data_IF_069051460495
#
_entry.id   IF_069051460495
#
_cell.length_a   1.000
_cell.length_b   1.000
_cell.length_c   1.000
_cell.angle_alpha   90.00
_cell.angle_beta   90.00
_cell.angle_gamma   90.00
#
_symmetry.space_group_name_H-M   'P 1'
#
loop_
_entity.id
_entity.type
_entity.pdbx_description
1 polymer ?
#
# COMPACT_ATOMS: atom_id res chain seq x y z
N UNK A 1 -14.57 -12.75 32.09
CA UNK A 1 -13.94 -12.63 31.04
C UNK A 1 -14.73 -11.63 30.24
N UNK A 2 -14.89 -10.08 30.51
CA UNK A 2 -15.63 -9.33 29.75
C UNK A 2 -15.73 -9.40 27.96
N UNK A 3 -16.60 -9.09 27.33
CA UNK A 3 -16.44 -8.85 26.08
C UNK A 3 -14.92 -8.13 25.47
N UNK A 4 -15.01 -7.12 26.13
CA UNK A 4 -14.08 -6.32 26.17
C UNK A 4 -12.47 -6.70 26.01
N UNK A 5 -12.45 -7.69 27.11
CA UNK A 5 -11.52 -8.33 27.40
C UNK A 5 -10.69 -9.41 26.52
N UNK A 6 -12.12 -10.50 26.23
CA UNK A 6 -12.02 -11.06 24.88
C UNK A 6 -11.29 -10.64 23.40
N UNK A 7 -11.79 -9.36 23.47
CA UNK A 7 -11.55 -8.52 22.26
C UNK A 7 -9.90 -7.78 22.25
N UNK A 8 -9.76 -7.77 23.06
CA UNK A 8 -8.31 -7.09 23.64
C UNK A 8 -7.71 -8.36 23.41
N UNK A 9 -7.57 -9.39 23.68
CA UNK A 9 -6.24 -10.66 23.80
C UNK A 9 -6.00 -11.20 22.34
N UNK A 10 -7.99 -11.07 21.57
CA UNK A 10 -7.65 -11.52 19.86
C UNK A 10 -7.07 -9.89 19.19
N UNK A 11 -7.12 -8.88 19.40
CA UNK A 11 -6.50 -7.37 19.15
C UNK A 11 -5.30 -7.83 19.14
N UNK A 12 -4.54 -8.05 20.35
CA UNK A 12 -2.93 -8.19 20.76
C UNK A 12 -2.11 -9.22 20.47
N UNK A 13 -3.16 -10.48 19.59
CA UNK A 13 -2.42 -11.64 19.44
C UNK A 13 -2.35 -11.09 17.79
N UNK A 14 -3.45 -10.72 16.92
CA UNK A 14 -3.47 -10.52 15.68
C UNK A 14 -2.85 -9.20 15.47
N UNK A 15 -2.08 -8.04 15.92
CA UNK A 15 -1.28 -6.76 15.86
C UNK A 15 0.23 -7.15 15.75
N UNK A 16 0.60 -7.72 17.41
CA UNK A 16 1.65 -7.68 17.78
C UNK A 16 2.44 -8.92 16.93
N UNK A 17 1.84 -10.20 16.94
CA UNK A 17 2.27 -11.61 16.20
C UNK A 17 1.59 -11.83 15.03
N UNK A 18 0.63 -11.68 14.13
CA UNK A 18 0.07 -12.66 12.82
C UNK A 18 0.81 -11.40 11.94
N UNK A 19 -0.01 -10.04 12.12
CA UNK A 19 0.36 -9.30 11.08
C UNK A 19 1.49 -8.84 10.91
N UNK A 20 2.51 -8.51 12.62
CA UNK A 20 3.71 -8.11 12.20
C UNK A 20 4.60 -9.98 11.19
N UNK A 21 4.61 -10.85 11.83
CA UNK A 21 5.28 -11.74 11.08
C UNK A 21 4.73 -12.30 9.54
N UNK A 22 3.08 -11.86 9.25
CA UNK A 22 2.79 -11.69 8.05
C UNK A 22 3.18 -10.75 6.99
N UNK A 23 3.58 -9.59 7.03
CA UNK A 23 3.58 -7.87 6.29
C UNK A 23 5.20 -8.36 6.47
N UNK A 24 5.63 -8.73 7.02
CA UNK A 24 7.26 -8.56 7.33
C UNK A 24 7.54 -9.97 6.35
N UNK A 25 7.25 -10.92 7.02
CA UNK A 25 7.72 -12.53 6.07
C UNK A 25 7.06 -12.34 4.95
N UNK A 26 6.16 -11.56 4.08
CA UNK A 26 5.39 -11.67 2.77
C UNK A 26 6.38 -10.92 2.25
N UNK A 27 6.73 -9.43 2.87
CA UNK A 27 7.92 -8.37 2.12
C UNK A 27 8.59 -9.20 1.92
N UNK A 28 10.02 -10.36 2.64
CA UNK A 28 11.14 -10.54 2.79
C UNK A 28 10.83 -11.73 1.40
N UNK A 29 9.90 -12.69 1.81
CA UNK A 29 9.67 -13.95 0.38
C UNK A 29 9.80 -13.09 -0.81
N UNK A 30 8.34 -11.93 -0.97
CA UNK A 30 8.43 -11.23 -2.60
C UNK A 30 9.89 -10.54 -2.27
N UNK A 31 10.71 -9.92 -2.11
CA UNK A 31 11.88 -9.67 -1.95
C UNK A 31 12.79 -10.21 -2.99
N UNK A 32 12.95 -11.60 -1.76
CA UNK A 32 13.90 -12.69 -2.71
C UNK A 32 13.38 -13.14 -4.07
N UNK A 33 11.93 -13.57 -3.80
CA UNK A 33 11.33 -13.80 -5.49
C UNK A 33 11.44 -13.28 -6.20
N UNK A 34 11.50 -11.98 -6.12
CA UNK A 34 11.53 -10.92 -7.22
C UNK A 34 12.72 -10.13 -7.47
N UNK A 35 13.76 -10.87 -6.50
CA UNK A 35 15.81 -10.56 -6.59
C UNK A 35 15.41 -8.66 -6.22
N UNK A 36 14.63 -8.68 -5.04
CA UNK A 36 15.33 -7.31 -4.66
C UNK A 36 14.83 -6.16 -5.70
N UNK A 37 13.71 -6.34 -6.00
CA UNK A 37 13.39 -4.97 -7.37
C UNK A 37 13.48 -3.55 -6.21
N UNK A 38 13.12 -3.61 -4.65
CA UNK A 38 13.80 -2.14 -4.83
C UNK A 38 14.86 -1.82 -4.77
N UNK A 39 15.93 -2.53 -5.45
CA UNK A 39 17.59 -1.98 -4.88
C UNK A 39 18.00 -2.18 -6.99
N UNK A 40 17.72 -3.27 -7.57
CA UNK A 40 17.35 -3.56 -9.23
C UNK A 40 16.24 -2.68 -10.05
N UNK A 41 15.20 -2.05 -9.34
CA UNK A 41 14.41 -1.75 -10.31
C UNK A 41 14.14 -0.16 -9.99
N UNK A 42 14.63 0.04 -9.04
CA UNK A 42 13.92 1.85 -8.35
C UNK A 42 15.04 2.68 -9.61
N UNK A 43 16.33 2.78 -9.46
CA UNK A 43 17.34 3.40 -10.13
C UNK A 43 16.82 3.74 -11.75
N UNK A 44 16.53 2.12 -12.48
CA UNK A 44 16.05 2.76 -13.54
C UNK A 44 14.96 3.00 -13.79
N UNK A 45 13.60 3.00 -12.76
CA UNK A 45 12.69 3.68 -12.83
C UNK A 45 12.49 5.14 -12.78
N UNK A 46 13.37 5.48 -12.37
CA UNK A 46 13.71 6.92 -11.46
C UNK A 46 14.30 7.51 -12.86
N UNK A 47 15.34 7.23 -13.32
CA UNK A 47 15.86 7.45 -14.57
C UNK A 47 14.97 7.93 -15.70
N UNK A 48 14.05 6.60 -15.75
CA UNK A 48 12.67 6.84 -17.00
C UNK A 48 12.53 7.68 -16.60
N UNK A 49 11.44 8.00 -15.63
CA UNK A 49 10.88 9.26 -14.93
C UNK A 49 11.27 10.54 -15.04
N UNK A 50 12.50 10.75 -14.93
CA UNK A 50 12.90 11.70 -15.19
C UNK A 50 13.12 12.25 -16.99
N UNK A 51 13.53 11.44 -17.65
CA UNK A 51 13.44 10.90 -18.99
C UNK A 51 11.84 11.59 -19.86
N UNK A 52 11.70 11.40 -19.53
CA UNK A 52 10.23 10.88 -19.79
C UNK A 52 9.36 12.34 -19.58
N UNK A 53 9.76 12.96 -18.47
CA UNK A 53 9.69 14.40 -17.92
C UNK A 53 9.84 15.22 -18.90
N UNK A 54 11.35 14.96 -19.28
CA UNK A 54 12.18 16.23 -20.16
C UNK A 54 11.73 15.30 -21.58
N UNK A 55 11.71 14.73 -21.81
CA UNK A 55 11.03 14.32 -23.41
C UNK A 55 9.63 14.77 -23.55
N UNK A 56 8.60 15.51 -22.82
CA UNK A 56 7.37 15.30 -22.33
C UNK A 56 6.72 14.67 -23.16
N UNK A 57 6.57 13.27 -22.99
CA UNK A 57 6.10 12.09 -23.56
C UNK A 57 4.60 12.75 -23.66
N UNK A 58 4.13 12.97 -24.86
CA UNK A 58 2.77 12.64 -25.01
C UNK A 58 1.95 11.34 -24.38
N UNK A 59 0.87 11.27 -23.47
CA UNK A 59 0.06 10.20 -22.75
C UNK A 59 -0.91 10.88 -24.04
N UNK A 60 -1.81 9.25 -24.18
CA UNK A 60 -2.93 9.37 -24.26
C UNK A 60 -4.27 10.16 -23.77
N UNK A 61 -4.98 10.53 -24.29
CA UNK A 61 -6.18 10.86 -23.73
C UNK A 61 -7.06 10.19 -22.77
N UNK A 62 -7.47 10.75 -21.70
CA UNK A 62 -7.53 10.19 -20.30
C UNK A 62 -6.62 9.26 -19.81
N UNK A 63 -5.65 9.50 -19.60
CA UNK A 63 -3.93 8.52 -19.21
C UNK A 63 -3.37 9.58 -18.79
N UNK A 64 -3.07 9.38 -17.43
CA UNK A 64 -1.82 10.29 -16.49
C UNK A 64 -0.54 10.10 -16.98
N UNK A 65 0.18 11.24 -17.03
CA UNK A 65 1.87 10.60 -17.03
C UNK A 65 2.42 10.35 -15.69
N UNK A 66 3.87 9.29 -16.39
CA UNK A 66 4.60 8.56 -15.38
C UNK A 66 4.31 9.72 -13.80
N UNK A 67 4.60 11.06 -14.07
CA UNK A 67 5.05 11.86 -13.05
C UNK A 67 3.31 12.28 -12.28
N UNK A 68 3.03 13.03 -13.04
CA UNK A 68 1.35 12.56 -12.77
C UNK A 68 0.55 11.30 -11.40
N UNK A 69 1.18 9.90 -11.82
CA UNK A 69 0.90 8.83 -11.43
C UNK A 69 1.36 8.69 -10.09
N UNK A 70 2.82 9.31 -10.15
CA UNK A 70 3.61 8.94 -8.90
C UNK A 70 3.16 10.19 -8.01
N UNK A 71 2.73 11.42 -8.24
CA UNK A 71 2.66 12.44 -7.51
C UNK A 71 0.99 12.41 -6.86
N UNK A 72 0.00 11.61 -7.78
CA UNK A 72 -1.22 11.11 -7.03
C UNK A 72 -0.97 10.15 -5.82
N UNK A 73 -0.14 9.03 -6.06
CA UNK A 73 0.26 8.03 -5.38
C UNK A 73 1.09 8.65 -3.97
N UNK A 74 1.87 9.67 -3.99
CA UNK A 74 2.19 9.97 -3.27
C UNK A 74 1.57 11.16 -2.06
N UNK A 75 1.02 11.64 -2.85
CA UNK A 75 -0.41 13.06 -2.30
C UNK A 75 -1.13 11.76 -1.57
N UNK A 76 -1.68 10.27 -2.27
CA UNK A 76 -3.05 9.46 -1.29
C UNK A 76 -1.63 9.02 0.00
N UNK A 77 -0.59 9.19 -0.18
CA UNK A 77 -0.14 8.13 0.94
C UNK A 77 0.62 9.04 2.00
N UNK A 78 0.71 10.49 1.71
CA UNK A 78 1.44 11.45 2.36
C UNK A 78 0.11 11.96 3.39
N UNK A 79 0.25 12.12 4.92
CA UNK A 79 -1.03 12.51 5.64
C UNK A 79 -0.11 13.28 6.69
N UNK A 80 -1.06 14.02 7.70
CA UNK A 80 -0.63 14.10 9.02
C UNK A 80 -0.93 12.74 9.82
N UNK A 81 -1.68 11.65 9.82
CA UNK A 81 -1.88 10.45 9.87
C UNK A 81 -0.07 9.78 10.17
N UNK A 82 0.52 9.93 8.81
CA UNK A 82 2.06 9.20 8.79
C UNK A 82 2.58 9.91 9.86
N UNK A 83 2.52 11.30 10.03
CA UNK A 83 3.39 11.73 10.74
C UNK A 83 3.77 11.58 12.47
N UNK A 84 2.59 12.00 12.93
CA UNK A 84 1.82 11.37 14.05
C UNK A 84 2.12 9.99 14.49
N UNK A 85 1.81 9.14 13.65
CA UNK A 85 2.32 7.72 13.50
C UNK A 85 3.36 7.76 13.80
N UNK A 86 4.51 8.06 13.22
CA UNK A 86 5.83 7.96 13.62
C UNK A 86 6.16 8.56 14.87
N UNK A 87 5.74 9.93 15.00
CA UNK A 87 6.14 10.86 16.43
C UNK A 87 5.95 9.76 17.59
N UNK A 88 4.79 9.10 17.82
CA UNK A 88 4.04 8.02 18.44
C UNK A 88 4.84 7.00 18.46
N UNK A 89 5.53 6.00 17.44
CA UNK A 89 6.16 5.29 17.60
C UNK A 89 7.53 5.26 18.09
N UNK A 90 7.90 6.54 17.96
CA UNK A 90 9.48 6.97 18.53
C UNK A 90 8.92 7.24 19.77
N UNK A 91 7.65 7.89 20.15
CA UNK A 91 7.83 8.46 21.79
C UNK A 91 7.45 6.81 22.58
N UNK A 92 7.18 6.33 21.99
CA UNK A 92 6.34 4.83 22.52
C UNK A 92 7.91 3.65 22.53
N UNK A 93 8.26 3.28 21.46
CA UNK A 93 9.07 2.64 21.25
C UNK A 93 10.68 2.85 20.98
N UNK A 94 11.03 3.80 21.58
CA UNK A 94 12.33 4.91 21.50
C UNK A 94 12.75 5.07 20.52
N UNK A 95 14.00 5.52 20.18
CA UNK A 95 14.77 6.11 18.81
C UNK A 95 15.12 4.75 18.08
N UNK A 96 15.26 3.61 18.73
CA UNK A 96 15.45 1.87 17.87
C UNK A 96 13.96 1.59 17.10
N UNK A 97 12.76 2.42 17.23
CA UNK A 97 11.83 2.61 16.14
C UNK A 97 12.01 3.19 14.59
N UNK A 98 12.84 4.09 14.49
CA UNK A 98 13.20 4.70 13.62
C UNK A 98 14.25 3.79 12.80
N UNK A 99 14.83 3.03 13.33
CA UNK A 99 15.85 2.12 12.44
C UNK A 99 14.90 0.77 12.11
N UNK A 100 13.51 0.29 12.49
CA UNK A 100 12.69 -0.70 12.13
C UNK A 100 12.24 -0.43 11.49
N UNK A 101 11.63 0.75 11.79
CA UNK A 101 10.40 1.64 10.54
C UNK A 101 11.12 1.75 8.78
N UNK A 102 12.17 2.26 8.85
CA UNK A 102 13.11 1.91 7.48
C UNK A 102 12.67 0.44 6.73
N UNK A 103 13.93 -0.29 7.84
CA UNK A 103 13.51 -1.65 7.47
C UNK A 103 12.13 -2.46 6.98
N UNK A 104 11.53 -2.23 7.74
CA UNK A 104 10.24 -2.49 7.17
C UNK A 104 9.67 -1.64 5.88
N UNK A 105 9.86 -0.52 6.18
CA UNK A 105 9.84 0.12 4.58
C UNK A 105 10.51 -0.43 3.35
N UNK A 106 11.78 -1.25 3.77
CA UNK A 106 12.37 -1.40 2.53
C UNK A 106 11.22 -2.72 2.58
N UNK A 107 10.78 -3.49 3.09
CA UNK A 107 10.75 -5.01 2.80
C UNK A 107 9.20 -4.68 2.03
N UNK A 108 8.28 -4.35 2.55
CA UNK A 108 7.02 -3.11 2.34
C UNK A 108 7.52 -3.11 0.48
N UNK A 109 8.21 -2.24 0.00
CA UNK A 109 8.60 -1.71 -1.27
C UNK A 109 8.26 -2.73 -1.82
N UNK A 110 8.60 -4.42 -1.70
CA UNK A 110 8.40 -5.38 -2.68
C UNK A 110 6.83 -6.07 -2.30
N UNK A 111 6.19 -5.57 -1.58
CA UNK A 111 4.73 -5.99 -1.60
C UNK A 111 4.12 -5.22 -2.54
N UNK A 112 4.24 -3.35 -2.49
CA UNK A 112 3.65 -2.58 -2.83
C UNK A 112 3.67 -2.91 -4.15
N UNK A 113 5.34 -2.99 -4.46
CA UNK A 113 5.05 -3.42 -6.04
C UNK A 113 4.91 -4.35 -6.52
N UNK A 114 4.71 -5.52 -6.17
CA UNK A 114 3.63 -6.57 -6.44
C UNK A 114 2.44 -6.16 -6.79
N UNK A 115 1.65 -5.83 -5.80
CA UNK A 115 0.29 -5.55 -6.01
C UNK A 115 -0.01 -4.31 -7.06
N UNK A 116 0.91 -3.47 -7.34
CA UNK A 116 1.33 -2.40 -8.98
C UNK A 116 1.10 -3.12 -9.95
N UNK A 117 1.80 -4.18 -9.73
CA UNK A 117 1.85 -5.17 -11.07
C UNK A 117 0.78 -6.11 -11.21
N UNK A 118 0.09 -6.20 -10.34
CA UNK A 118 -1.09 -6.76 -10.22
C UNK A 118 -2.43 -6.65 -10.40
N UNK A 119 -2.45 -5.09 -10.44
CA UNK A 119 -3.10 -4.19 -10.12
C UNK A 119 -3.35 -3.56 -11.78
N UNK A 120 -2.48 -3.57 -12.31
CA UNK A 120 -1.77 -3.68 -13.84
C UNK A 120 -1.88 -4.71 -14.84
N UNK A 121 -1.96 -5.53 -14.06
CA UNK A 121 -2.24 -6.72 -15.55
C UNK A 121 -3.43 -7.66 -15.20
N UNK A 122 -3.87 -7.08 -14.19
CA UNK A 122 -5.61 -7.45 -13.68
C UNK A 122 -6.68 -6.21 -13.86
N UNK A 123 -6.37 -5.13 -14.89
CA UNK A 123 -7.26 -4.37 -15.04
C UNK A 123 -8.04 -4.28 -16.17
N UNK A 124 -9.65 -3.31 -15.67
CA UNK A 124 -10.71 -3.59 -16.51
C UNK A 124 -10.49 -2.39 -16.92
N UNK A 125 -11.50 -2.29 -18.43
CA UNK A 125 -11.42 -0.57 -18.90
C UNK A 125 -13.38 -1.19 -18.92
N UNK A 126 -13.58 0.07 -18.14
CA UNK A 126 -15.09 0.02 -17.13
C UNK A 126 -15.80 1.71 -17.52
N UNK A 127 -16.83 1.51 -18.44
CA UNK A 127 -17.38 2.38 -19.09
C UNK A 127 -16.00 4.03 -19.47
N UNK A 128 -14.94 3.05 -20.11
CA UNK A 128 -14.10 3.99 -21.05
C UNK A 128 -12.87 4.80 -19.69
N UNK A 129 -12.74 3.73 -18.57
CA UNK A 129 -11.68 4.39 -17.66
C UNK A 129 -11.43 2.86 -17.23
N UNK A 130 -9.70 2.66 -17.30
CA UNK A 130 -9.17 1.56 -16.66
C UNK A 130 -9.12 1.68 -14.76
N UNK A 131 -10.08 0.94 -14.68
CA UNK A 131 -10.19 0.27 -13.22
C UNK A 131 -9.37 -1.14 -12.70
N UNK A 132 -8.63 -1.16 -11.56
CA UNK A 132 -7.86 -1.84 -11.64
C UNK A 132 -7.65 -1.91 -9.67
N UNK A 133 -6.76 -2.37 -9.13
CA UNK A 133 -6.39 -2.48 -7.69
C UNK A 133 -7.25 -4.21 -7.30
N UNK A 134 -6.79 -3.87 -5.78
CA UNK A 134 -6.96 -4.99 -5.13
C UNK A 134 -8.27 -6.20 -5.19
N UNK A 135 -9.45 -5.47 -5.15
CA UNK A 135 -10.45 -6.34 -6.29
C UNK A 135 -10.76 -6.43 -6.88
N UNK A 136 -10.51 -6.13 -8.28
CA UNK A 136 -10.09 -6.69 -9.46
C UNK A 136 -8.84 -7.54 -9.64
N UNK A 137 -7.91 -7.76 -8.99
CA UNK A 137 -7.03 -8.99 -9.07
C UNK A 137 -7.60 -10.52 -8.06
N UNK A 138 -8.38 -9.73 -7.51
CA UNK A 138 -9.05 -10.88 -6.38
C UNK A 138 -9.85 -11.51 -7.19
N UNK A 139 -11.31 -10.97 -7.82
CA UNK A 139 -11.96 -11.27 -8.85
C UNK A 139 -11.41 -11.83 -10.30
N UNK A 140 -10.42 -11.59 -10.42
CA UNK A 140 -10.23 -11.96 -12.06
C UNK A 140 -8.48 -13.26 -11.79
N UNK A 141 -7.92 -12.57 -10.93
CA UNK A 141 -6.80 -13.56 -10.71
C UNK A 141 -7.17 -14.36 -9.66
N UNK A 142 -7.83 -14.66 -8.94
CA UNK A 142 -8.25 -15.67 -7.25
C UNK A 142 -9.52 -16.48 -8.09
N UNK A 143 -10.22 -15.50 -9.14
CA UNK A 143 -11.42 -15.92 -9.47
C UNK A 143 -12.44 -16.16 -8.31
N UNK A 144 -12.76 -15.14 -7.77
CA UNK A 144 -13.49 -15.23 -6.55
C UNK A 144 -14.05 -13.76 -6.16
N UNK A 145 -15.48 -14.01 -6.53
CA UNK A 145 -16.61 -13.00 -7.02
C UNK A 145 -16.95 -12.31 -5.55
N UNK A 146 -17.13 -13.50 -4.13
CA UNK A 146 -17.23 -12.97 -2.93
C UNK A 146 -16.33 -12.84 -2.57
N UNK A 147 -14.95 -12.93 -2.37
CA UNK A 147 -13.50 -12.58 -1.57
C UNK A 147 -13.62 -10.68 -2.56
N UNK A 148 -13.73 -10.38 -3.47
CA UNK A 148 -14.05 -9.16 -3.60
C UNK A 148 -14.69 -8.45 -3.42
N UNK A 149 -16.28 -8.40 -3.50
CA UNK A 149 -17.01 -7.68 -3.03
C UNK A 149 -16.76 -7.49 -1.59
N UNK A 150 -16.44 -8.33 -0.35
CA UNK A 150 -15.75 -8.66 0.82
C UNK A 150 -14.82 -7.48 1.48
N UNK A 151 -13.59 -7.74 0.29
CA UNK A 151 -12.75 -7.00 0.35
C UNK A 151 -12.95 -5.44 -0.15
N UNK A 152 -13.78 -4.96 -0.76
CA UNK A 152 -14.13 -4.43 -1.79
C UNK A 152 -15.61 -3.15 -0.46
N UNK A 153 -16.02 -3.93 0.60
CA UNK A 153 -16.50 -3.29 1.43
C UNK A 153 -15.84 -3.09 2.61
N UNK A 154 -14.89 -4.10 3.09
CA UNK A 154 -13.85 -3.46 4.23
C UNK A 154 -12.97 -2.36 4.09
N UNK A 155 -12.77 -2.11 2.55
CA UNK A 155 -11.79 -0.92 2.26
C UNK A 155 -12.06 0.25 1.98
N UNK A 156 -13.99 0.28 1.67
CA UNK A 156 -14.51 1.40 1.52
C UNK A 156 -14.87 1.45 3.27
N UNK A 157 -15.18 1.01 4.11
CA UNK A 157 -15.23 1.18 5.72
C UNK A 157 -13.48 1.53 6.27
N UNK A 158 -12.98 1.03 6.05
CA UNK A 158 -11.66 1.17 6.70
C UNK A 158 -10.74 2.86 6.14
N UNK A 159 -10.78 2.78 4.23
CA UNK A 159 -10.03 4.02 4.28
C UNK A 159 -11.15 4.95 4.32
N UNK A 160 -12.49 5.09 3.71
CA UNK A 160 -13.42 6.06 3.26
C UNK A 160 -14.15 6.13 4.36
N UNK A 161 -14.08 5.64 5.74
CA UNK A 161 -14.71 6.45 6.46
C UNK A 161 -13.82 6.46 7.92
N UNK A 162 -12.82 5.33 8.32
CA UNK A 162 -12.26 5.58 9.15
C UNK A 162 -10.89 6.08 8.62
N UNK A 163 -10.46 6.07 7.33
CA UNK A 163 -9.08 6.98 7.38
C UNK A 163 -9.49 8.08 7.23
N UNK A 164 -10.18 8.59 6.84
CA UNK A 164 -11.64 10.28 6.72
C UNK A 164 -11.11 10.47 7.82
N UNK A 165 -11.87 10.19 8.63
CA UNK A 165 -12.52 10.55 9.95
C UNK A 165 -10.71 10.74 10.84
N UNK A 166 -9.79 9.75 10.76
CA UNK A 166 -8.18 10.00 11.76
C UNK A 166 -7.67 11.23 11.45
N UNK A 167 -7.63 11.44 9.79
CA UNK A 167 -7.16 12.52 9.06
C UNK A 167 -7.97 13.89 9.57
N UNK A 168 -8.94 13.87 9.50
CA UNK A 168 -9.92 15.12 9.64
C UNK A 168 -9.32 15.58 11.19
N UNK A 169 -9.52 14.34 12.43
CA UNK A 169 -9.41 14.61 13.43
C UNK A 169 -8.07 15.30 14.10
N UNK A 170 -7.21 15.67 12.88
CA UNK A 170 -5.92 15.95 13.40
C UNK A 170 -5.13 16.91 12.82
N UNK A 171 -6.49 17.96 12.17
CA UNK A 171 -6.41 18.88 11.65
C UNK A 171 -6.90 19.92 12.30
#
# INVERSE_FOLDING_TARGET
MNFTDIVKVISDFLWNYILLFALLGVGIFLSFKLKFPQVTKLWGSVKKLIQDIRNKVEVAEGSMTPLQSLATAVAAQVGTGNIVGVATAIAAGGPGAAFWMIVSAFFGMSTIFSEAVLAQFYRESKDGQLVGGPAYYIKNGLKSKALSIVFAILCIVALGIVGVMVQSNSI
#
